data_IF_075308935142
#
_entry.id   IF_075308935142
#
_cell.length_a   1.000
_cell.length_b   1.000
_cell.length_c   1.000
_cell.angle_alpha   90.00
_cell.angle_beta   90.00
_cell.angle_gamma   90.00
#
_symmetry.space_group_name_H-M   'P 1'
#
loop_
_entity.id
_entity.type
_entity.pdbx_description
1 polymer ?
#
# COMPACT_ATOMS: atom_id res chain seq x y z
N UNK A 1 -23.86 -53.47 -11.93
CA UNK A 1 -23.42 -53.73 -12.86
C UNK A 1 -22.77 -52.43 -13.41
N UNK A 2 -21.27 -52.26 -13.56
CA UNK A 2 -20.35 -50.89 -14.09
C UNK A 2 -20.62 -49.97 -13.21
N UNK A 3 -19.84 -49.30 -12.41
CA UNK A 3 -19.69 -48.02 -11.72
C UNK A 3 -19.32 -47.47 -13.31
N UNK A 4 -19.67 -47.02 -13.43
CA UNK A 4 -18.98 -45.75 -14.97
C UNK A 4 -17.84 -44.92 -14.81
N UNK A 5 -17.03 -45.30 -13.55
CA UNK A 5 -16.80 -45.05 -12.41
C UNK A 5 -15.68 -44.88 -11.88
N UNK A 6 -14.60 -46.39 -11.42
CA UNK A 6 -13.32 -46.36 -10.48
C UNK A 6 -12.68 -46.42 -11.72
N UNK A 7 -11.49 -45.98 -11.23
CA UNK A 7 -10.28 -45.40 -11.64
C UNK A 7 -9.98 -44.01 -12.26
N UNK A 8 -10.61 -42.99 -11.99
CA UNK A 8 -10.54 -41.60 -11.62
C UNK A 8 -9.75 -41.45 -10.75
N UNK A 9 -8.75 -42.24 -9.62
CA UNK A 9 -8.05 -41.60 -8.26
C UNK A 9 -7.32 -41.51 -7.96
N UNK A 10 -6.67 -40.77 -9.46
CA UNK A 10 -5.42 -40.19 -9.08
C UNK A 10 -5.51 -38.62 -9.52
N UNK A 11 -7.14 -38.11 -9.80
CA UNK A 11 -7.51 -36.96 -10.06
C UNK A 11 -8.76 -36.92 -9.21
N UNK A 12 -8.68 -37.87 -8.19
CA UNK A 12 -9.70 -38.68 -7.63
C UNK A 12 -11.34 -38.87 -7.43
N UNK A 13 -11.70 -38.67 -8.99
CA UNK A 13 -13.07 -38.60 -9.30
C UNK A 13 -13.69 -39.87 -9.15
N UNK A 14 -13.88 -40.54 -8.24
CA UNK A 14 -14.39 -42.35 -7.72
C UNK A 14 -15.62 -42.17 -7.74
N UNK A 15 -16.46 -41.10 -8.02
CA UNK A 15 -16.88 -41.30 -9.43
C UNK A 15 -18.59 -42.05 -9.57
N UNK A 16 -19.68 -40.86 -8.86
CA UNK A 16 -20.62 -40.70 -9.56
C UNK A 16 -21.70 -41.72 -9.87
N UNK A 17 -21.83 -42.68 -8.55
CA UNK A 17 -22.29 -44.14 -9.08
C UNK A 17 -24.01 -43.91 -9.00
N UNK A 18 -24.48 -42.60 -8.68
CA UNK A 18 -25.92 -42.10 -8.98
C UNK A 18 -26.44 -40.89 -8.80
N UNK A 19 -26.30 -40.09 -10.05
CA UNK A 19 -27.00 -38.94 -10.21
C UNK A 19 -27.27 -38.69 -11.90
N UNK A 20 -28.67 -39.31 -12.11
CA UNK A 20 -28.75 -38.98 -13.74
C UNK A 20 -30.09 -37.92 -13.20
N UNK A 21 -30.97 -38.04 -14.18
CA UNK A 21 -31.89 -37.00 -14.24
C UNK A 21 -32.37 -35.30 -14.79
N UNK A 22 -32.39 -35.78 -15.96
CA UNK A 22 -32.60 -35.11 -17.14
C UNK A 22 -33.84 -33.52 -16.56
N UNK A 23 -33.25 -32.66 -17.09
CA UNK A 23 -34.40 -32.23 -18.11
C UNK A 23 -33.82 -31.34 -19.46
N UNK A 24 -34.17 -31.48 -20.74
CA UNK A 24 -33.98 -31.18 -21.93
C UNK A 24 -34.37 -30.05 -22.24
N UNK A 25 -34.13 -29.13 -23.14
CA UNK A 25 -34.56 -28.84 -24.10
C UNK A 25 -33.39 -27.86 -25.25
N UNK A 26 -33.99 -28.67 -26.14
CA UNK A 26 -32.62 -28.48 -28.08
C UNK A 26 -32.55 -27.27 -28.30
N UNK A 27 -31.34 -27.01 -28.57
CA UNK A 27 -31.18 -26.35 -30.33
C UNK A 27 -31.08 -24.48 -30.36
N UNK A 28 -30.09 -24.10 -31.34
CA UNK A 28 -29.50 -24.65 -32.01
C UNK A 28 -28.19 -23.85 -32.29
N UNK A 29 -27.48 -24.71 -33.32
CA UNK A 29 -26.01 -24.15 -33.16
C UNK A 29 -25.77 -22.52 -34.05
N UNK A 30 -24.43 -22.44 -33.80
CA UNK A 30 -23.64 -20.90 -34.17
C UNK A 30 -22.44 -21.05 -33.49
N UNK A 31 -21.34 -22.03 -34.61
CA UNK A 31 -19.68 -22.02 -34.02
C UNK A 31 -19.58 -20.70 -34.37
N UNK A 32 -18.31 -20.10 -33.58
CA UNK A 32 -17.82 -18.91 -33.54
C UNK A 32 -16.45 -19.35 -32.31
N UNK A 33 -15.48 -19.85 -33.02
CA UNK A 33 -14.12 -20.66 -32.49
C UNK A 33 -13.79 -18.88 -31.81
N UNK A 34 -13.83 -19.09 -30.38
CA UNK A 34 -13.33 -18.67 -29.14
C UNK A 34 -11.72 -19.02 -29.21
N UNK A 35 -10.88 -18.43 -29.68
CA UNK A 35 -9.76 -18.33 -29.62
C UNK A 35 -10.06 -18.31 -27.52
N UNK A 36 -9.40 -19.46 -26.82
CA UNK A 36 -9.22 -19.24 -25.57
C UNK A 36 -7.61 -18.38 -25.34
N UNK A 37 -7.94 -17.24 -25.76
CA UNK A 37 -6.00 -16.51 -24.73
C UNK A 37 -5.93 -16.73 -23.99
N UNK A 38 -5.25 -18.33 -23.14
CA UNK A 38 -5.33 -17.64 -21.48
C UNK A 38 -4.41 -16.66 -21.38
N UNK A 39 -5.42 -14.99 -20.99
CA UNK A 39 -4.41 -13.82 -20.66
C UNK A 39 -3.98 -14.41 -19.21
N UNK A 40 -2.57 -14.35 -19.78
CA UNK A 40 -1.43 -13.79 -18.62
C UNK A 40 -2.18 -12.60 -17.92
N UNK A 41 -2.75 -12.37 -16.73
CA UNK A 41 -2.61 -11.00 -16.27
C UNK A 41 -1.25 -10.22 -16.28
N UNK A 42 -1.24 -9.38 -16.62
CA UNK A 42 -0.10 -7.75 -16.61
C UNK A 42 -0.56 -7.16 -15.71
N UNK A 43 0.31 -6.36 -14.87
CA UNK A 43 0.40 -5.29 -13.91
C UNK A 43 -0.64 -4.03 -14.78
N UNK A 44 -0.10 -4.04 -15.82
CA UNK A 44 -0.56 -3.02 -17.38
C UNK A 44 -2.07 -2.67 -17.55
N UNK A 45 -2.63 -4.05 -17.29
CA UNK A 45 -4.21 -4.02 -17.66
C UNK A 45 -4.92 -3.32 -16.69
N UNK A 46 -4.45 -3.54 -15.12
CA UNK A 46 -4.83 -2.66 -14.28
C UNK A 46 -4.53 -1.61 -13.83
N UNK A 47 -3.63 -0.61 -14.84
CA UNK A 47 -2.95 0.61 -14.59
C UNK A 47 -3.79 1.47 -15.90
N UNK A 48 -3.60 3.07 -15.47
CA UNK A 48 -3.64 3.95 -16.76
C UNK A 48 -3.28 5.33 -16.02
N UNK A 49 -3.43 5.49 -16.93
CA UNK A 49 -3.22 7.35 -16.69
C UNK A 49 -4.29 8.51 -16.75
N UNK A 50 -4.28 8.85 -15.53
CA UNK A 50 -5.39 9.95 -14.87
C UNK A 50 -4.59 11.46 -15.45
N UNK A 51 -5.45 12.38 -15.41
CA UNK A 51 -5.39 13.50 -15.73
C UNK A 51 -5.24 14.25 -14.98
N UNK A 52 -4.16 15.40 -14.34
CA UNK A 52 -4.35 15.65 -12.77
C UNK A 52 -4.15 17.26 -13.39
N UNK A 53 -4.64 18.61 -12.64
CA UNK A 53 -3.88 20.03 -12.72
C UNK A 53 -3.58 20.25 -12.00
N UNK A 54 -2.20 20.79 -11.72
CA UNK A 54 -1.14 20.91 -10.88
C UNK A 54 -1.31 21.85 -9.86
N UNK A 55 -2.06 22.00 -8.41
CA UNK A 55 -2.23 23.22 -7.60
C UNK A 55 -1.07 24.57 -7.19
N UNK A 56 -0.06 23.96 -7.88
CA UNK A 56 1.15 24.74 -7.43
C UNK A 56 1.31 25.40 -9.15
N UNK A 57 1.72 24.83 -9.70
CA UNK A 57 1.62 25.37 -11.35
C UNK A 57 0.94 25.38 -12.25
N UNK A 58 -0.40 25.33 -11.92
CA UNK A 58 -1.41 25.02 -12.47
C UNK A 58 -1.47 24.65 -14.54
N UNK A 59 -0.57 23.59 -14.43
CA UNK A 59 -0.69 22.78 -15.80
C UNK A 59 -0.72 21.49 -15.86
N UNK A 60 -1.32 21.32 -16.39
CA UNK A 60 -2.08 19.51 -16.98
C UNK A 60 -1.14 18.92 -16.92
N UNK A 61 -0.88 17.50 -16.61
CA UNK A 61 -0.13 16.80 -16.98
C UNK A 61 -1.13 15.31 -16.28
N UNK A 62 -0.24 14.07 -16.65
CA UNK A 62 -0.80 12.70 -16.34
C UNK A 62 0.12 12.09 -15.69
N UNK A 63 -0.42 11.13 -14.78
CA UNK A 63 0.07 10.48 -14.08
C UNK A 63 -0.29 9.14 -14.25
N UNK A 64 0.23 7.74 -13.75
CA UNK A 64 -0.29 6.63 -13.89
C UNK A 64 -1.37 6.28 -12.35
N UNK A 65 -2.14 5.52 -12.78
CA UNK A 65 -3.50 5.14 -11.51
C UNK A 65 -3.84 3.99 -11.06
N UNK A 66 -4.21 3.43 -10.50
CA UNK A 66 -4.39 1.86 -10.53
C UNK A 66 -5.87 1.85 -10.37
N UNK A 67 -6.83 1.03 -11.44
CA UNK A 67 -8.34 0.91 -11.30
C UNK A 67 -8.81 0.26 -10.18
N UNK A 68 -8.98 1.03 -9.30
CA UNK A 68 -9.21 0.15 -7.88
C UNK A 68 -10.51 -0.68 -7.74
N UNK A 69 -11.46 -0.69 -8.40
CA UNK A 69 -12.42 -1.76 -8.83
C UNK A 69 -11.69 -3.22 -9.06
N UNK A 70 -10.65 -3.33 -9.69
CA UNK A 70 -10.11 -4.96 -9.98
C UNK A 70 -9.47 -5.76 -8.90
N UNK A 71 -9.14 -4.66 -7.57
CA UNK A 71 -8.18 -5.29 -6.85
C UNK A 71 -8.95 -5.65 -5.66
N UNK A 72 -8.57 -6.67 -5.67
CA UNK A 72 -9.17 -7.79 -4.50
C UNK A 72 -8.15 -7.57 -2.91
N UNK A 73 -8.18 -7.18 -1.83
CA UNK A 73 -7.80 -7.10 -0.59
C UNK A 73 -7.19 -8.52 -0.26
N UNK A 74 -6.13 -9.05 -0.30
CA UNK A 74 -5.77 -10.44 0.14
C UNK A 74 -5.20 -10.04 1.69
N UNK A 75 -4.56 -9.38 2.26
CA UNK A 75 -4.42 -8.80 3.77
C UNK A 75 -4.07 -8.06 4.10
N UNK A 76 -3.85 -7.59 5.49
CA UNK A 76 -3.51 -6.51 6.50
C UNK A 76 -1.85 -7.04 6.60
N UNK A 77 -1.04 -6.49 6.43
CA UNK A 77 0.00 -6.58 7.66
C UNK A 77 0.15 -5.60 9.14
N UNK A 78 0.39 -6.73 10.04
CA UNK A 78 0.45 -5.75 11.66
C UNK A 78 0.25 -4.35 11.84
N UNK A 79 0.93 -3.63 10.78
CA UNK A 79 1.23 -2.40 10.64
C UNK A 79 0.06 -1.48 10.27
N UNK A 80 -1.00 -2.05 9.64
CA UNK A 80 -2.06 -1.92 8.38
C UNK A 80 -1.51 -1.64 7.24
N UNK A 81 -0.53 -2.30 6.64
CA UNK A 81 -0.28 -1.59 5.31
C UNK A 81 -1.27 -3.28 4.62
N UNK A 82 -1.79 -1.90 3.29
CA UNK A 82 -3.37 -3.07 2.92
C UNK A 82 -2.17 -3.95 1.65
N UNK A 83 -2.56 -5.27 2.22
CA UNK A 83 -1.86 -6.13 0.62
C UNK A 83 -2.70 -6.58 -0.47
N UNK A 84 -2.58 -6.64 -1.51
CA UNK A 84 -3.63 -6.94 -2.51
C UNK A 84 -2.69 -7.43 -3.27
N UNK A 85 -4.01 -8.31 -4.17
CA UNK A 85 -3.78 -9.63 -5.32
C UNK A 85 -3.35 -8.59 -6.29
N UNK A 86 -2.27 -9.43 -7.12
CA UNK A 86 -2.25 -8.80 -8.35
C UNK A 86 -1.15 -7.75 -8.49
N UNK A 87 -1.59 -6.59 -8.09
CA UNK A 87 -0.58 -5.41 -8.18
C UNK A 87 -0.17 -4.75 -6.60
N UNK A 88 0.70 -3.71 -6.82
CA UNK A 88 0.70 -3.34 -5.34
C UNK A 88 0.49 -1.06 -5.38
N UNK A 89 -0.48 -1.22 -5.43
CA UNK A 89 -1.24 0.20 -5.21
C UNK A 89 -0.36 1.23 -4.42
N UNK A 90 0.19 1.28 -3.51
CA UNK A 90 1.37 1.78 -3.09
C UNK A 90 2.12 2.55 -4.08
N UNK A 91 2.87 1.45 -4.98
CA UNK A 91 3.51 2.68 -6.31
C UNK A 91 3.18 3.26 -7.01
N UNK A 92 1.17 3.51 -6.99
CA UNK A 92 1.08 4.54 -7.41
C UNK A 92 0.38 5.66 -6.64
N UNK A 93 0.87 5.54 -5.23
CA UNK A 93 -0.03 6.57 -4.76
C UNK A 93 0.60 7.85 -4.42
N UNK A 94 1.55 8.17 -4.57
CA UNK A 94 2.74 9.49 -4.85
C UNK A 94 2.36 9.76 -6.11
N UNK A 95 1.69 11.27 -6.38
CA UNK A 95 1.35 12.14 -7.65
C UNK A 95 2.87 13.19 -7.77
N UNK A 96 3.27 13.19 -8.71
CA UNK A 96 4.68 14.03 -9.07
C UNK A 96 4.14 14.72 -10.34
N UNK A 97 4.17 15.76 -10.24
CA UNK A 97 4.48 16.74 -11.32
C UNK A 97 4.99 16.96 -12.07
N UNK A 98 5.36 16.41 -13.31
CA UNK A 98 7.02 16.90 -14.39
C UNK A 98 7.14 18.04 -14.38
N UNK A 99 5.92 19.06 -14.30
CA UNK A 99 6.52 20.74 -14.41
C UNK A 99 7.19 21.47 -13.02
N UNK A 100 7.10 21.06 -12.29
CA UNK A 100 7.50 21.86 -11.19
C UNK A 100 7.82 21.30 -10.07
N UNK A 101 7.87 19.26 -9.89
CA UNK A 101 8.23 18.73 -8.96
C UNK A 101 7.66 18.47 -7.32
N UNK A 102 5.96 19.56 -7.48
CA UNK A 102 5.16 19.58 -6.69
C UNK A 102 4.77 17.93 -6.44
N UNK A 103 5.20 17.03 -5.30
CA UNK A 103 4.41 15.92 -5.41
C UNK A 103 3.68 15.35 -3.74
N UNK A 104 2.69 14.91 -3.82
CA UNK A 104 2.13 14.32 -2.64
C UNK A 104 1.54 13.38 -2.95
N UNK A 105 0.93 12.61 -1.57
CA UNK A 105 0.18 11.47 -1.60
C UNK A 105 -1.37 11.74 -2.29
N UNK A 106 -1.85 10.84 -3.10
CA UNK A 106 -2.90 11.09 -3.80
C UNK A 106 -3.95 12.10 -2.92
N UNK A 107 -4.17 11.50 -2.00
CA UNK A 107 -4.98 12.16 -0.82
C UNK A 107 -4.53 13.46 -0.42
N UNK A 108 -3.70 14.19 -0.46
CA UNK A 108 -3.43 15.61 0.16
C UNK A 108 -2.94 15.98 -1.16
N UNK A 109 -2.61 15.78 -2.49
CA UNK A 109 -2.31 16.44 -3.60
C UNK A 109 -3.04 17.67 -3.80
N UNK A 110 -4.62 17.70 -3.54
CA UNK A 110 -5.22 19.23 -4.20
C UNK A 110 -5.18 19.95 -2.23
N UNK A 111 -4.77 19.30 -1.38
CA UNK A 111 -4.51 19.93 -0.28
C UNK A 111 -3.20 20.96 0.17
N UNK A 112 -3.09 21.78 -0.76
CA UNK A 112 -2.30 23.37 -0.28
C UNK A 112 -2.48 24.54 -0.78
N UNK A 113 -2.14 25.41 -0.22
CA UNK A 113 -2.89 26.92 0.09
C UNK A 113 -2.01 27.46 -1.11
N UNK A 114 -2.09 28.56 -1.29
CA UNK A 114 -1.06 29.68 -2.02
C UNK A 114 0.20 29.80 -1.57
N UNK A 115 0.09 30.43 -0.40
CA UNK A 115 1.50 30.35 0.45
C UNK A 115 2.61 29.19 0.60
N UNK A 116 1.85 27.71 0.52
CA UNK A 116 2.52 26.55 0.66
C UNK A 116 2.91 26.69 -0.64
N UNK A 117 1.72 26.96 -1.94
CA UNK A 117 2.87 26.29 -3.03
C UNK A 117 3.79 27.49 -3.34
N UNK A 118 3.78 28.62 -3.39
CA UNK A 118 5.02 30.16 -2.89
C UNK A 118 6.15 29.25 -2.64
N UNK A 119 6.25 28.46 -0.95
CA UNK A 119 7.03 27.66 -1.07
C UNK A 119 7.58 26.69 -1.61
N UNK A 120 7.20 25.62 -2.00
CA UNK A 120 7.32 24.69 -3.38
C UNK A 120 7.74 25.50 -4.30
N UNK A 121 7.24 26.52 -5.06
CA UNK A 121 7.67 26.88 -6.07
C UNK A 121 9.62 27.44 -5.60
N UNK A 122 9.24 28.06 -4.68
CA UNK A 122 11.06 28.71 -4.38
C UNK A 122 11.64 27.74 -3.97
N UNK A 123 11.70 26.86 -3.41
CA UNK A 123 12.61 25.47 -2.89
C UNK A 123 12.89 24.41 -3.39
N UNK A 124 11.46 23.96 -4.34
CA UNK A 124 11.47 23.06 -5.26
C UNK A 124 12.01 23.39 -6.87
N UNK A 125 10.91 24.17 -6.88
CA UNK A 125 10.91 23.73 -8.57
C UNK A 125 11.87 24.94 -9.59
N UNK A 126 12.52 25.74 -8.65
CA UNK A 126 13.58 26.21 -9.55
C UNK A 126 15.14 25.36 -9.56
N UNK A 127 15.13 24.11 -8.79
CA UNK A 127 15.93 22.98 -9.06
C UNK A 127 15.49 22.13 -9.94
N UNK A 128 14.21 21.72 -9.82
CA UNK A 128 13.40 20.32 -10.39
C UNK A 128 13.79 20.01 -11.82
N UNK A 129 14.17 19.08 -12.06
CA UNK A 129 14.26 18.88 -13.04
C UNK A 129 13.65 16.98 -13.55
N UNK A 130 12.72 16.98 -14.48
CA UNK A 130 11.91 16.13 -14.63
C UNK A 130 13.14 14.75 -15.10
N UNK A 131 12.73 13.93 -14.61
CA UNK A 131 13.41 12.52 -15.24
C UNK A 131 12.42 11.94 -16.07
N UNK A 132 12.10 11.69 -17.21
CA UNK A 132 11.35 10.83 -18.44
C UNK A 132 11.01 9.27 -17.68
N UNK A 133 9.82 8.72 -17.71
CA UNK A 133 9.65 7.33 -17.00
C UNK A 133 8.77 6.76 -18.29
N UNK A 134 10.47 5.72 -18.79
CA UNK A 134 9.46 5.27 -19.98
C UNK A 134 8.68 4.34 -19.99
N UNK A 135 8.65 3.57 -19.05
CA UNK A 135 7.88 2.36 -18.68
C UNK A 135 6.40 1.89 -18.22
N UNK A 136 5.56 1.71 -18.73
CA UNK A 136 3.82 1.18 -18.68
C UNK A 136 3.76 1.24 -17.52
N UNK A 137 4.58 0.24 -16.27
CA UNK A 137 4.06 0.83 -15.06
C UNK A 137 5.40 1.70 -14.35
N UNK A 138 5.13 1.93 -13.15
CA UNK A 138 5.87 2.42 -12.10
C UNK A 138 6.95 1.07 -11.65
N UNK A 139 8.10 1.00 -11.98
CA UNK A 139 9.37 -0.33 -10.53
C UNK A 139 8.98 1.02 -9.29
N UNK A 140 9.45 -0.12 -8.50
CA UNK A 140 9.40 -0.16 -6.77
C UNK A 140 10.44 1.22 -6.34
N UNK A 141 11.54 1.28 -7.43
CA UNK A 141 12.05 2.60 -7.34
C UNK A 141 11.83 4.03 -7.84
N UNK A 142 11.00 3.77 -8.81
CA UNK A 142 10.53 5.13 -9.44
C UNK A 142 9.20 5.44 -8.43
N UNK A 143 8.62 4.51 -7.78
CA UNK A 143 7.40 4.46 -6.59
C UNK A 143 8.48 5.34 -5.52
N UNK A 144 9.33 4.78 -4.91
CA UNK A 144 9.85 5.32 -3.91
C UNK A 144 10.53 6.54 -4.20
N UNK A 145 11.42 6.86 -5.14
CA UNK A 145 11.72 8.40 -5.13
C UNK A 145 10.10 9.54 -5.34
N UNK A 146 9.36 9.06 -5.94
CA UNK A 146 8.53 9.90 -5.22
C UNK A 146 7.82 9.62 -4.38
N UNK A 147 7.57 8.92 -3.38
CA UNK A 147 7.16 8.58 -2.29
C UNK A 147 8.22 9.97 -1.26
N UNK A 148 9.45 9.58 -1.47
CA UNK A 148 10.86 10.61 -0.96
C UNK A 148 10.59 12.08 -1.54
N UNK A 149 9.96 12.40 -3.05
CA UNK A 149 9.66 13.65 -3.35
C UNK A 149 8.47 13.96 -3.09
N UNK A 150 7.28 13.66 -2.27
CA UNK A 150 5.83 13.62 -1.64
C UNK A 150 6.80 13.99 -0.23
N UNK A 151 7.46 13.54 0.53
CA UNK A 151 8.25 13.87 2.21
C UNK A 151 8.14 15.11 2.10
N UNK A 152 9.67 15.23 0.83
CA UNK A 152 10.13 16.53 0.99
C UNK A 152 9.60 17.55 0.77
N UNK A 153 8.38 17.70 -0.22
CA UNK A 153 7.37 18.46 -0.78
C UNK A 153 6.68 19.00 0.73
N UNK A 154 6.14 18.15 1.46
CA UNK A 154 5.17 17.47 2.85
C UNK A 154 6.48 18.61 3.72
N UNK A 155 7.44 18.09 4.04
CA UNK A 155 8.35 19.48 5.02
C UNK A 155 8.74 20.81 4.11
N UNK A 156 8.87 20.96 3.00
CA UNK A 156 8.90 22.38 2.54
C UNK A 156 7.78 23.44 2.98
N UNK A 157 6.28 22.79 2.31
CA UNK A 157 5.18 23.20 2.43
C UNK A 157 4.44 23.36 4.06
N UNK A 158 5.64 23.25 5.09
CA UNK A 158 5.21 22.77 6.54
C UNK A 158 4.16 22.10 6.70
N UNK A 159 3.63 21.05 6.36
CA UNK A 159 2.30 20.25 6.19
C UNK A 159 2.27 19.69 8.02
N UNK A 160 0.85 19.11 8.02
CA UNK A 160 0.58 18.70 9.31
C UNK A 160 2.14 17.58 9.50
N UNK A 161 1.90 17.10 11.33
CA UNK A 161 2.96 15.99 11.26
C UNK A 161 2.55 14.91 10.92
N UNK A 162 0.83 14.96 11.22
CA UNK A 162 0.36 13.00 10.65
C UNK A 162 0.46 12.83 9.29
N UNK A 163 0.74 14.03 8.42
CA UNK A 163 0.63 14.31 6.75
C UNK A 163 2.29 13.66 6.48
N UNK A 164 3.19 14.19 6.92
CA UNK A 164 4.68 13.81 7.24
C UNK A 164 5.27 12.14 7.28
N UNK A 165 4.30 11.98 8.61
CA UNK A 165 4.24 10.50 9.19
C UNK A 165 3.49 9.81 8.47
N UNK A 166 2.39 9.94 8.06
CA UNK A 166 2.29 9.05 7.00
C UNK A 166 2.85 8.73 5.66
N UNK A 167 3.36 10.05 4.86
CA UNK A 167 4.21 9.63 3.90
C UNK A 167 5.38 8.77 4.61
N UNK A 168 6.08 9.25 5.28
CA UNK A 168 7.17 8.01 6.15
C UNK A 168 6.06 6.69 5.76
N UNK A 169 5.41 6.14 6.51
CA UNK A 169 4.61 4.80 6.90
C UNK A 169 4.13 4.78 5.31
N UNK A 170 3.96 4.80 4.41
CA UNK A 170 3.94 4.42 3.00
C UNK A 170 5.18 4.29 2.61
N UNK A 171 6.07 5.25 2.71
CA UNK A 171 7.70 5.39 1.80
C UNK A 171 7.49 3.68 2.34
N UNK A 172 7.54 3.40 4.02
CA UNK A 172 8.11 2.20 4.50
C UNK A 172 7.34 0.87 3.98
N UNK A 173 6.28 0.65 3.23
CA UNK A 173 5.84 -0.41 2.99
C UNK A 173 5.97 -0.40 1.64
N UNK A 174 6.43 0.89 0.28
CA UNK A 174 6.65 0.52 -0.30
C UNK A 174 8.17 -0.11 -0.90
N UNK A 175 9.08 0.20 0.03
CA UNK A 175 10.65 -0.04 0.34
C UNK A 175 10.14 -1.70 0.68
N UNK A 176 9.39 -1.89 1.62
CA UNK A 176 8.87 -3.42 2.01
C UNK A 176 8.36 -4.07 1.08
N UNK A 177 7.80 -3.40 0.11
CA UNK A 177 6.95 -4.31 -1.26
C UNK A 177 8.04 -3.95 -2.64
N UNK A 178 9.15 -3.36 -2.09
CA UNK A 178 10.34 -3.83 -3.24
C UNK A 178 11.44 -5.16 -2.71
N UNK A 179 11.64 -5.02 -1.65
CA UNK A 179 11.95 -6.21 -0.74
C UNK A 179 11.43 -7.63 -1.22
N UNK A 180 10.00 -7.92 -0.73
CA UNK A 180 8.83 -9.25 -0.97
C UNK A 180 9.30 -9.43 -2.61
N UNK A 181 9.55 -8.59 -3.34
CA UNK A 181 9.59 -8.68 -4.71
C UNK A 181 10.87 -8.80 -5.53
N UNK A 182 11.92 -8.89 -4.89
CA UNK A 182 13.13 -8.70 -5.16
C UNK A 182 13.51 -9.95 -5.75
N UNK A 183 13.75 -10.31 -6.92
CA UNK A 183 14.88 -11.50 -7.54
C UNK A 183 15.56 -12.09 -7.17
N UNK A 184 15.45 -13.56 -6.53
CA UNK A 184 16.82 -13.89 -6.02
C UNK A 184 18.00 -14.25 -7.04
N UNK A 185 18.23 -14.18 -7.62
CA UNK A 185 19.15 -13.92 -8.73
C UNK A 185 19.50 -11.99 -8.59
N UNK A 186 18.96 -11.47 -8.21
CA UNK A 186 19.67 -10.51 -8.07
C UNK A 186 21.55 -10.12 -7.80
N UNK A 187 22.06 -9.41 -8.35
CA UNK A 187 23.24 -9.46 -7.94
C UNK A 187 23.78 -8.73 -6.64
N UNK A 188 24.61 -8.91 -5.35
CA UNK A 188 24.47 -8.53 -3.72
C UNK A 188 22.92 -8.68 -2.93
N UNK A 189 22.27 -10.05 -3.58
CA UNK A 189 20.88 -10.40 -2.96
C UNK A 189 20.59 -9.90 -1.55
N UNK A 190 21.71 -10.20 -0.47
CA UNK A 190 21.45 -10.06 0.55
C UNK A 190 22.08 -8.92 1.61
N UNK A 191 23.00 -8.03 0.67
CA UNK A 191 23.34 -7.12 0.68
C UNK A 191 22.31 -6.03 0.64
N UNK A 192 21.70 -5.67 -0.81
CA UNK A 192 20.31 -5.13 -0.86
C UNK A 192 19.10 -5.95 -0.20
N UNK A 193 18.98 -6.89 0.29
CA UNK A 193 17.72 -6.66 1.47
C UNK A 193 18.06 -5.99 2.71
N UNK A 194 19.37 -6.18 3.18
CA UNK A 194 20.29 -5.45 4.21
C UNK A 194 19.54 -4.30 4.47
N UNK A 195 19.95 -3.52 3.17
CA UNK A 195 19.83 -2.11 2.91
C UNK A 195 18.47 -1.89 2.62
N UNK A 196 17.62 -2.11 2.07
CA UNK A 196 16.16 -2.24 2.09
C UNK A 196 15.75 -2.73 3.72
N UNK A 197 16.05 -3.22 4.17
CA UNK A 197 15.46 -3.46 5.56
C UNK A 197 15.84 -2.09 6.30
N UNK A 198 17.22 -1.97 6.63
CA UNK A 198 17.74 -0.48 7.50
C UNK A 198 16.84 0.76 7.00
N UNK A 199 16.26 0.93 5.44
CA UNK A 199 15.67 1.58 5.21
C UNK A 199 14.58 1.51 5.58
N UNK A 200 13.81 0.67 5.59
CA UNK A 200 12.35 0.78 6.11
C UNK A 200 12.17 1.04 7.01
N UNK A 201 13.17 0.26 8.21
CA UNK A 201 13.51 0.53 9.71
C UNK A 201 13.82 2.46 9.66
N UNK A 202 14.17 2.97 9.53
CA UNK A 202 14.38 4.20 9.26
C UNK A 202 13.08 4.59 9.08
N UNK A 203 12.55 4.92 7.89
CA UNK A 203 10.76 5.37 7.76
C UNK A 203 10.26 5.09 8.70
N UNK A 204 10.28 3.38 9.03
CA UNK A 204 9.33 3.11 10.41
C UNK A 204 9.60 4.02 11.65
N UNK A 205 10.64 4.32 11.78
CA UNK A 205 11.13 5.24 13.39
C UNK A 205 10.75 6.59 12.90
N UNK A 206 10.82 7.26 11.54
CA UNK A 206 10.10 8.21 10.96
C UNK A 206 8.95 8.54 11.45
N UNK A 207 8.42 7.41 11.22
CA UNK A 207 6.47 7.36 11.06
C UNK A 207 6.39 7.33 12.68
N UNK A 208 6.89 6.53 13.34
CA UNK A 208 6.54 6.25 14.93
C UNK A 208 6.61 7.34 15.27
N UNK A 209 7.65 8.76 15.27
CA UNK A 209 7.77 10.01 16.11
C UNK A 209 6.79 11.06 15.45
N UNK A 210 6.47 10.82 13.92
CA UNK A 210 5.44 12.01 13.78
C UNK A 210 4.03 11.27 14.24
N UNK A 211 3.78 10.22 14.17
CA UNK A 211 2.16 10.24 15.24
C UNK A 211 2.58 10.05 16.44
N UNK A 212 3.47 9.89 17.26
CA UNK A 212 3.41 9.70 18.55
C UNK A 212 3.03 11.41 18.67
N UNK A 213 3.78 12.18 18.01
CA UNK A 213 4.03 13.68 18.07
C UNK A 213 2.56 14.41 17.70
N UNK A 214 1.87 13.80 16.39
CA UNK A 214 0.59 14.41 16.01
C UNK A 214 -0.63 13.80 17.51
N UNK A 215 -0.02 12.54 17.55
CA UNK A 215 -1.09 12.16 18.59
C UNK A 215 -1.53 13.50 19.69
N UNK A 216 -0.69 14.27 20.57
CA UNK A 216 -0.53 14.98 21.42
C UNK A 216 -1.22 16.42 20.61
N UNK A 217 -0.81 16.99 19.71
CA UNK A 217 -0.83 18.06 19.14
C UNK A 217 -1.96 18.17 18.24
N UNK A 218 -2.48 17.59 17.06
CA UNK A 218 -3.52 17.48 16.06
C UNK A 218 -4.61 16.77 16.75
N UNK A 219 -5.87 17.01 16.16
CA UNK A 219 -6.55 16.63 16.31
C UNK A 219 -7.25 15.35 15.28
N UNK A 220 -8.13 14.70 15.88
CA UNK A 220 -8.69 13.26 15.26
C UNK A 220 -10.01 14.17 13.95
N UNK A 221 -10.08 13.04 12.92
CA UNK A 221 -9.42 11.69 12.64
C UNK A 221 -7.67 12.56 11.76
N UNK A 222 -7.21 11.91 12.26
CA UNK A 222 -5.35 11.87 11.38
C UNK A 222 -5.55 11.15 10.20
N UNK A 223 -5.18 11.71 8.78
CA UNK A 223 -4.97 11.05 7.67
C UNK A 223 -6.44 9.86 7.31
N UNK A 224 -8.07 10.34 7.95
CA UNK A 224 -8.76 9.81 7.75
C UNK A 224 -8.63 8.17 8.78
N UNK A 225 -8.06 8.37 9.96
CA UNK A 225 -8.10 7.56 10.84
C UNK A 225 -8.30 7.88 12.21
N UNK A 226 -9.26 7.10 13.01
CA UNK A 226 -9.93 7.74 14.00
C UNK A 226 -8.81 7.05 15.16
N UNK A 227 -9.02 7.92 16.28
CA UNK A 227 -7.96 7.70 17.10
C UNK A 227 -7.41 6.07 17.61
N UNK A 228 -8.64 5.53 17.69
CA UNK A 228 -8.37 3.98 17.99
C UNK A 228 -7.13 3.25 16.81
N UNK A 229 -7.52 3.62 15.59
CA UNK A 229 -6.74 3.44 14.51
C UNK A 229 -5.28 3.95 15.00
N UNK A 230 -5.25 5.05 14.76
CA UNK A 230 -3.86 5.79 14.94
C UNK A 230 -3.04 5.19 16.56
N UNK A 231 -4.14 4.79 17.80
CA UNK A 231 -3.36 4.49 18.57
C UNK A 231 -2.92 3.01 18.73
N UNK A 232 -3.71 2.22 17.52
CA UNK A 232 -2.81 0.54 17.50
C UNK A 232 -1.69 1.01 16.83
N UNK A 233 -2.05 1.78 14.98
CA UNK A 233 -0.69 1.95 14.48
C UNK A 233 0.64 2.40 14.98
N UNK A 234 0.67 3.64 16.11
CA UNK A 234 1.41 3.85 17.08
C UNK A 234 2.17 2.98 17.79
N UNK A 235 1.45 2.03 18.53
CA UNK A 235 1.39 0.65 19.19
C UNK A 235 2.27 -0.06 18.51
N UNK A 236 2.26 -0.55 17.08
CA UNK A 236 2.94 -1.29 16.45
C UNK A 236 4.15 -0.96 15.97
N UNK A 237 4.16 0.35 15.40
CA UNK A 237 5.08 1.13 15.07
C UNK A 237 6.66 1.00 16.13
N UNK A 238 5.98 1.49 17.54
CA UNK A 238 6.51 1.38 18.74
C UNK A 238 7.23 0.07 18.82
N UNK A 239 6.90 -1.49 18.15
CA UNK A 239 7.23 -2.38 18.54
C UNK A 239 8.33 -2.53 17.58
N UNK A 240 8.14 -2.44 16.03
CA UNK A 240 8.71 -2.48 14.82
C UNK A 240 10.47 -1.97 15.07
N UNK A 241 10.18 -0.35 15.50
CA UNK A 241 11.91 -0.41 15.92
C UNK A 241 12.02 -0.29 17.37
N UNK A 242 11.50 -1.36 18.17
CA UNK A 242 12.42 -1.83 19.32
C UNK A 242 12.00 -1.30 20.58
N UNK A 243 10.74 -0.19 20.51
CA UNK A 243 10.57 0.38 21.72
C UNK A 243 9.78 -0.18 22.65
N UNK A 244 9.78 -1.14 23.10
CA UNK A 244 8.63 -2.13 23.61
C UNK A 244 8.05 -1.79 25.09
N UNK A 245 8.44 -1.02 25.29
CA UNK A 245 8.02 0.07 26.80
C UNK A 245 6.89 0.70 26.03
N UNK A 246 7.32 1.62 25.23
CA UNK A 246 6.22 2.51 24.94
C UNK A 246 5.08 1.68 24.08
N UNK A 247 5.15 0.36 23.46
CA UNK A 247 4.11 -0.57 22.68
C UNK A 247 3.54 -0.74 23.66
N UNK A 248 4.02 -1.25 25.05
CA UNK A 248 2.85 -1.79 25.77
C UNK A 248 2.07 -0.70 26.42
N UNK A 249 2.21 0.45 26.47
CA UNK A 249 2.16 1.27 26.72
C UNK A 249 0.41 2.27 26.01
N UNK A 250 1.19 1.91 25.02
CA UNK A 250 -0.06 1.94 23.45
C UNK A 250 -0.98 0.98 23.63
N UNK A 251 -0.53 -0.44 23.36
CA UNK A 251 -1.49 -1.32 23.52
C UNK A 251 -2.42 -1.32 25.26
N UNK A 252 -1.91 -0.87 26.56
CA UNK A 252 -2.54 -0.86 27.41
C UNK A 252 -3.58 0.31 27.19
N UNK A 253 -3.05 1.32 26.47
CA UNK A 253 -4.61 2.35 26.03
C UNK A 253 -5.58 1.86 25.24
N UNK A 254 -5.42 1.09 24.37
CA UNK A 254 -6.96 0.46 23.51
C UNK A 254 -7.34 -0.57 24.14
N UNK A 255 -6.79 -1.29 25.09
CA UNK A 255 -7.33 -2.36 25.59
C UNK A 255 -8.48 -2.07 26.84
N UNK A 256 -8.33 -0.78 27.42
CA UNK A 256 -8.95 -0.16 28.21
C UNK A 256 -10.15 0.99 27.73
N UNK A 257 -9.90 1.27 26.57
CA UNK A 257 -11.04 2.00 25.91
C UNK A 257 -12.03 1.69 25.90
N UNK A 258 -13.67 2.00 26.06
CA UNK A 258 -14.36 1.50 25.75
C UNK A 258 -15.39 2.19 24.80
N UNK A 259 -14.39 3.14 23.70
CA UNK A 259 -15.15 3.26 22.40
C UNK A 259 -13.67 2.48 21.40
N UNK A 260 -13.30 1.85 21.64
CA UNK A 260 -12.11 0.97 20.97
C UNK A 260 -13.42 -0.51 20.23
N UNK A 261 -13.11 -0.74 19.51
CA UNK A 261 -14.38 -1.93 18.81
C UNK A 261 -13.44 -3.18 19.16
N UNK A 262 -14.17 -4.01 19.79
CA UNK A 262 -13.66 -5.48 19.44
C UNK A 262 -12.53 -5.85 18.65
N UNK A 263 -12.65 -5.84 17.46
CA UNK A 263 -11.50 -5.81 16.28
C UNK A 263 -10.10 -5.20 16.47
N UNK A 264 -10.53 -3.85 17.02
CA UNK A 264 -8.78 -3.21 17.48
C UNK A 264 -8.60 -3.69 18.62
N UNK A 265 -9.12 -4.18 19.62
CA UNK A 265 -9.00 -4.93 21.15
C UNK A 265 -8.13 -6.04 20.59
N UNK A 266 -8.73 -6.85 19.61
CA UNK A 266 -8.24 -8.00 18.75
C UNK A 266 -6.72 -7.93 18.37
N UNK A 267 -6.20 -7.27 17.59
CA UNK A 267 -5.38 -6.46 17.13
C UNK A 267 -4.52 -6.43 18.15
N UNK A 268 -4.59 -5.35 19.00
CA UNK A 268 -3.94 -5.02 19.79
C UNK A 268 -3.20 -6.18 21.28
N UNK A 269 -4.03 -7.16 21.16
CA UNK A 269 -3.72 -8.64 21.65
C UNK A 269 -2.43 -9.27 21.09
N UNK A 270 -2.78 -9.68 19.59
CA UNK A 270 -1.58 -9.74 18.79
C UNK A 270 -0.33 -9.28 19.21
N UNK A 271 -0.33 -8.04 18.93
CA UNK A 271 0.84 -7.05 18.82
C UNK A 271 1.40 -7.69 20.15
N UNK A 272 -0.02 -7.69 21.62
CA UNK A 272 0.81 -8.17 22.48
C UNK A 272 1.48 -9.45 22.86
N UNK A 273 1.08 -10.26 22.24
CA UNK A 273 1.81 -11.63 21.92
C UNK A 273 2.92 -11.28 21.56
N UNK A 274 2.76 -10.82 20.39
CA UNK A 274 4.07 -11.01 19.52
C UNK A 274 5.29 -10.35 20.34
N UNK A 275 5.01 -9.15 21.17
CA UNK A 275 6.28 -8.38 22.44
C UNK A 275 6.88 -9.65 23.23
N UNK A 276 5.94 -10.33 23.45
CA UNK A 276 6.28 -12.02 24.50
C UNK A 276 7.50 -12.91 23.81
N UNK A 277 7.21 -12.91 22.21
CA UNK A 277 8.00 -13.86 21.74
C UNK A 277 8.99 -13.74 21.44
N UNK A 278 9.21 -11.96 20.79
CA UNK A 278 10.10 -11.51 20.27
C UNK A 278 11.21 -10.88 21.62
N UNK A 279 11.00 -11.01 23.03
CA UNK A 279 11.71 -10.63 24.57
C UNK A 279 12.45 -12.18 24.71
#
# INVERSE_FOLDING_TARGET
>A
MSNLFSGLEEFGLNNLSNINIYEDSEKSAGEEAKKSQQNTFSEEDIIYDRSYTCPVCNKDFKAKTVKVGKLKLQSLDTDLRPKYQLADPLKYDAILCPNCGYAALNRFFNHITGSQADLIKKNISVKYKHVEESENIYTYDTAIARHKMALINSIVKKAKLSEKAYTCLKTAWVIRGKRETLPEDTPNYKETVEKLLQEEKEFISNAYEGFSEAYMKEEFPMCGMDVNTITLLVAELARKVGKYDECSRWISKILISKEASERIKEKAREIKEMLKEGM
#
